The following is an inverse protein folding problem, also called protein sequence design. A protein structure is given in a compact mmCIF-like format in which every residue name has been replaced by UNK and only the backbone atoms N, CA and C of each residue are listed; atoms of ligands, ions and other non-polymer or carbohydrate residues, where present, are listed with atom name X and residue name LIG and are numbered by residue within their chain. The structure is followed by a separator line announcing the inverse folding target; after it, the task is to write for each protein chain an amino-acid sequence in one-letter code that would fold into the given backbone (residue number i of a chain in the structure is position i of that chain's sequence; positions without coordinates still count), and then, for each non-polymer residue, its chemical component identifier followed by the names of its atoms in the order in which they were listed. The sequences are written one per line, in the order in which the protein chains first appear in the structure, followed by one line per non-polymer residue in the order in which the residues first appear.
data_IF_105437138220
#
_entry.id   IF_105437138220
#
_cell.length_a   1.000
_cell.length_b   1.000
_cell.length_c   1.000
_cell.angle_alpha   90.00
_cell.angle_beta   90.00
_cell.angle_gamma   90.00
#
_symmetry.space_group_name_H-M   'P 1'
#
loop_
_entity.id
_entity.type
_entity.pdbx_description
1 polymer ?
#
# COMPACT_ATOMS: atom_id res chain seq x y z
N UNK A 1 18.12 -0.10 -6.55
CA UNK A 1 17.14 -0.99 -5.36
C UNK A 1 16.33 -0.28 -4.28
N UNK A 2 15.28 -0.61 -4.56
CA UNK A 2 14.10 0.48 -3.11
C UNK A 2 14.72 -0.22 -2.02
N UNK A 3 15.25 0.96 -1.56
CA UNK A 3 15.20 1.35 0.17
C UNK A 3 14.27 1.07 1.12
N UNK A 4 13.80 -0.39 1.38
CA UNK A 4 13.13 -0.94 1.91
C UNK A 4 12.67 -0.48 3.36
N UNK A 5 13.87 -0.17 4.29
CA UNK A 5 14.06 0.62 5.25
C UNK A 5 13.72 1.67 5.72
N UNK A 6 13.88 2.71 4.56
CA UNK A 6 13.31 3.99 4.25
C UNK A 6 12.04 4.49 4.11
N UNK A 7 11.37 3.69 3.23
CA UNK A 7 10.21 3.21 2.84
C UNK A 7 9.21 2.98 4.14
N UNK A 8 9.86 1.77 4.90
CA UNK A 8 8.71 1.17 6.04
C UNK A 8 8.79 1.78 6.86
N UNK A 9 10.08 3.11 7.51
CA UNK A 9 10.07 4.55 8.20
C UNK A 9 9.07 5.54 7.82
N UNK A 10 9.05 5.50 6.66
CA UNK A 10 7.92 6.48 5.56
C UNK A 10 6.39 6.01 5.89
N UNK A 11 5.99 4.89 5.92
CA UNK A 11 4.74 4.13 5.75
C UNK A 11 3.85 4.89 7.16
N UNK A 12 2.99 5.48 6.40
CA UNK A 12 1.60 5.93 7.35
C UNK A 12 1.93 4.03 8.54
N UNK A 13 1.38 3.18 7.79
CA UNK A 13 0.85 1.93 8.32
C UNK A 13 1.76 0.84 7.86
N UNK A 14 1.68 -0.50 8.60
CA UNK A 14 2.27 -1.57 8.26
C UNK A 14 1.23 -2.57 8.11
N UNK A 15 0.90 -3.10 7.09
CA UNK A 15 0.33 -4.60 7.80
C UNK A 15 0.47 -6.03 6.77
N UNK A 16 1.30 -6.87 7.37
CA UNK A 16 1.13 -8.12 6.68
C UNK A 16 2.33 -8.07 5.97
N UNK A 17 3.47 -7.30 5.99
CA UNK A 17 5.06 -6.63 5.03
C UNK A 17 3.86 -6.31 4.09
N UNK A 18 2.58 -5.68 4.00
CA UNK A 18 2.41 -4.54 2.95
C UNK A 18 2.55 -3.15 4.06
N UNK A 19 3.60 -2.02 3.49
CA UNK A 19 3.65 -0.19 3.43
C UNK A 19 2.60 0.38 2.62
N UNK A 20 1.83 1.03 3.43
CA UNK A 20 0.76 2.11 3.38
C UNK A 20 1.36 3.42 3.43
N UNK A 21 1.13 4.03 2.44
CA UNK A 21 1.49 5.71 2.54
C UNK A 21 0.12 6.48 1.66
N UNK A 22 -0.13 7.54 2.57
CA UNK A 22 -0.70 8.49 1.73
C UNK A 22 -0.26 9.58 0.96
N UNK A 23 -0.95 9.57 -0.15
CA UNK A 23 -0.48 10.67 -0.83
C UNK A 23 -1.87 11.50 -1.88
N UNK A 24 -1.39 12.26 -2.75
CA UNK A 24 -2.57 12.97 -3.49
C UNK A 24 -3.90 12.51 -4.17
N UNK A 25 -3.38 11.43 -4.27
CA UNK A 25 -4.63 10.33 -5.17
C UNK A 25 -4.95 9.48 -4.11
N UNK A 26 -4.63 9.22 -3.23
CA UNK A 26 -5.30 7.91 -2.32
C UNK A 26 -4.21 7.25 -1.60
N UNK A 27 -4.05 6.30 -1.78
CA UNK A 27 -2.96 5.25 -0.90
C UNK A 27 -2.15 4.82 -1.94
N UNK A 28 -0.52 4.94 -1.38
CA UNK A 28 0.75 4.05 -2.08
C UNK A 28 0.57 2.58 -1.34
N UNK A 29 0.47 1.84 -2.19
CA UNK A 29 1.33 0.32 -0.82
C UNK A 29 2.00 -0.28 -1.45
N UNK A 30 2.99 -0.80 -1.08
CA UNK A 30 4.27 -1.67 -1.33
C UNK A 30 4.59 -2.70 -0.66
N UNK A 31 4.40 -4.03 -1.12
CA UNK A 31 5.10 -4.88 -0.48
C UNK A 31 6.71 -5.19 -0.15
N UNK A 32 6.84 -4.60 1.11
CA UNK A 32 8.09 -4.89 1.46
C UNK A 32 9.08 -5.69 1.05
N UNK A 33 8.24 -7.25 1.10
CA UNK A 33 9.37 -8.66 0.88
C UNK A 33 9.22 -8.68 -0.40
N UNK A 34 8.58 -7.64 -1.50
CA UNK A 34 8.78 -7.84 -3.04
C UNK A 34 8.95 -6.59 -3.37
N UNK A 35 10.31 -5.79 -3.44
CA UNK A 35 9.49 -4.31 -3.64
C UNK A 35 9.55 -3.98 -4.95
N UNK A 36 9.64 -4.75 -6.16
CA UNK A 36 8.92 -4.80 -7.39
C UNK A 36 6.98 -5.02 -7.71
N UNK A 37 6.42 -5.18 -6.55
CA UNK A 37 5.47 -5.15 -6.11
C UNK A 37 4.58 -4.15 -5.49
N UNK A 38 3.93 -3.46 -6.29
CA UNK A 38 3.37 -1.83 -5.71
C UNK A 38 1.89 -1.89 -6.46
N UNK A 39 1.08 -1.24 -5.83
CA UNK A 39 -0.16 -0.39 -6.50
C UNK A 39 -0.50 0.78 -5.48
N UNK A 40 -1.52 1.67 -6.06
CA UNK A 40 -1.87 3.28 -5.92
C UNK A 40 -3.52 2.51 -5.98
N UNK A 41 -3.53 2.78 -4.81
CA UNK A 41 -5.42 3.12 -4.86
C UNK A 41 -5.76 4.50 -5.01
N UNK A 42 -6.94 4.54 -5.22
CA UNK A 42 -8.01 5.84 -4.89
C UNK A 42 -8.35 6.15 -3.87
N UNK A 43 -8.76 7.59 -3.34
CA UNK A 43 -9.25 7.66 -2.18
C UNK A 43 -10.67 6.13 -1.65
N UNK A 44 -11.12 6.27 -2.85
CA UNK A 44 -12.61 4.92 -2.85
C UNK A 44 -11.93 3.65 -3.20
N UNK A 45 -10.92 3.54 -3.00
CA UNK A 45 -10.29 2.05 -2.99
C UNK A 45 -10.38 1.08 -4.17
N UNK A 46 -10.28 2.52 -5.33
CA UNK A 46 -10.17 1.57 -6.40
C UNK A 46 -8.35 1.67 -6.96
N UNK A 47 -7.97 0.22 -7.87
CA UNK A 47 -7.08 0.20 -8.07
C UNK A 47 -6.15 1.35 -9.43
N UNK A 48 -5.93 1.86 -9.37
CA UNK A 48 -5.19 3.73 -10.45
C UNK A 48 -4.13 3.15 -11.06
N UNK A 49 -2.97 2.34 -10.57
CA UNK A 49 -1.97 1.72 -10.64
C UNK A 49 -1.44 0.54 -10.56
N UNK A 50 -0.90 -0.47 -11.15
CA UNK A 50 -0.39 -1.42 -10.59
C UNK A 50 0.85 -2.36 -10.79
N UNK A 51 1.86 -2.99 -10.34
CA UNK A 51 2.71 -3.87 -10.44
C UNK A 51 2.07 -5.62 -9.87
N UNK A 52 1.30 -5.42 -8.95
CA UNK A 52 0.86 -6.89 -8.51
C UNK A 52 -0.07 -7.54 -9.44
N UNK A 53 -0.06 -8.78 -9.28
CA UNK A 53 -1.40 -9.39 -9.36
C UNK A 53 -2.79 -9.30 -8.97
N UNK A 54 -3.34 -9.54 -10.21
CA UNK A 54 -5.20 -9.47 -9.00
C UNK A 54 -5.35 -10.11 -7.53
N UNK A 55 -4.63 -11.26 -6.77
CA UNK A 55 -4.90 -11.62 -6.08
C UNK A 55 -3.67 -10.55 -5.04
N UNK A 56 -2.49 -10.36 -5.20
CA UNK A 56 -2.30 -9.71 -4.07
C UNK A 56 -2.99 -7.68 -4.22
N UNK A 57 -3.19 -7.57 -5.54
CA UNK A 57 -4.44 -6.50 -5.30
C UNK A 57 -5.44 -6.33 -4.45
N UNK A 58 -5.95 -7.40 -4.85
CA UNK A 58 -7.15 -7.79 -3.86
C UNK A 58 -6.83 -8.01 -2.09
N UNK A 59 -5.44 -8.63 -1.95
CA UNK A 59 -5.23 -8.73 -0.56
C UNK A 59 -4.99 -7.41 0.54
N UNK A 60 -4.14 -6.88 -0.94
CA UNK A 60 -3.53 -5.16 0.09
C UNK A 60 -4.78 -4.22 -0.02
N UNK A 61 -5.67 -4.86 -1.22
CA UNK A 61 -7.36 -3.58 -0.39
C UNK A 61 -8.06 -4.20 0.62
N UNK A 62 -8.05 -5.29 0.64
CA UNK A 62 -8.33 -6.15 2.30
C UNK A 62 -7.67 -5.38 3.09
N UNK A 63 -6.40 -5.05 3.65
CA UNK A 63 -5.77 -4.72 4.27
C UNK A 63 -6.25 -3.49 4.59
N UNK A 64 -6.48 -2.54 3.32
CA UNK A 64 -6.56 -1.06 3.11
C UNK A 64 -7.87 -1.02 3.79
N UNK A 65 -8.55 -1.14 3.63
CA UNK A 65 -10.23 -1.31 3.79
C UNK A 65 -10.70 -1.61 5.36
N UNK A 66 -9.95 -2.62 5.87
CA UNK A 66 -9.64 -3.14 7.28
C UNK A 66 -9.21 -1.95 8.17
N UNK A 67 -8.10 -1.32 7.67
CA UNK A 67 -6.72 -0.96 8.31
C UNK A 67 -6.65 0.63 8.48
N UNK A 68 -7.55 1.22 7.67
CA UNK A 68 -7.55 2.79 7.04
C UNK A 68 -7.87 4.10 8.04
N UNK A 69 -8.55 3.44 9.02
CA UNK A 69 -9.18 4.64 10.19
C UNK A 69 -7.80 4.56 10.67
N UNK A 70 -7.01 4.07 10.75
CA UNK A 70 -5.58 4.27 11.09
C UNK A 70 -4.35 5.20 10.70
N UNK A 71 -5.18 5.60 9.41
CA UNK A 71 -4.33 6.59 8.92
C UNK A 71 -4.92 7.65 8.37
N UNK A 72 -6.44 8.03 8.84
CA UNK A 72 -7.47 9.13 8.92
C UNK A 72 -7.02 9.52 10.51
N UNK A 73 -6.81 10.91 10.23
CA UNK A 73 -6.67 11.74 11.27
C UNK A 73 -7.90 12.32 11.57
#
# INVERSE_FOLDING_TARGET
MTDIKQVADAADMIVNGYAFTRCTEGYRVLNLNRPDRATVFSKEGDALETSMDDIEVAIARDYLEKNRKFMEE
#
